data_IF_813271906580
#
_entry.id   IF_813271906580
#
_cell.length_a   1.000
_cell.length_b   1.000
_cell.length_c   1.000
_cell.angle_alpha   90.00
_cell.angle_beta   90.00
_cell.angle_gamma   90.00
#
_symmetry.space_group_name_H-M   'P 1'
#
loop_
_entity.id
_entity.type
_entity.pdbx_description
1 polymer ?
2 polymer ?
3 non-polymer ?
4 water ?
#
# COMPACT_ATOMS: atom_id res chain seq x y z
N UNK A 1 0.93 -15.16 18.23
CA UNK A 1 -0.23 -14.31 18.01
C UNK A 1 0.03 -12.90 18.52
N UNK A 2 1.31 -12.57 18.67
CA UNK A 2 1.71 -11.20 18.95
C UNK A 2 1.37 -10.32 17.77
N UNK A 3 0.67 -9.22 18.03
CA UNK A 3 0.27 -8.26 17.00
C UNK A 3 0.64 -6.86 17.44
N UNK A 4 1.00 -6.03 16.46
CA UNK A 4 1.38 -4.64 16.69
C UNK A 4 0.40 -3.74 15.95
N UNK A 5 -0.03 -2.66 16.62
CA UNK A 5 -0.97 -1.70 16.02
C UNK A 5 -0.50 -0.26 16.26
N UNK A 6 -0.15 0.43 15.19
CA UNK A 6 0.20 1.84 15.25
C UNK A 6 -1.05 2.73 15.25
N UNK A 7 -0.96 3.85 15.95
CA UNK A 7 -2.07 4.80 15.94
C UNK A 7 -1.52 6.21 16.12
N UNK A 8 -2.33 7.18 15.73
CA UNK A 8 -1.94 8.56 15.87
C UNK A 8 -2.70 9.40 14.89
N UNK A 9 -2.53 10.72 14.98
CA UNK A 9 -3.18 11.60 14.01
C UNK A 9 -2.69 11.30 12.61
N UNK A 10 -3.58 11.40 11.65
CA UNK A 10 -3.24 11.26 10.26
C UNK A 10 -2.79 12.53 9.59
N UNK A 11 -2.96 13.66 10.29
CA UNK A 11 -2.66 14.98 9.75
C UNK A 11 -1.99 15.82 10.83
N UNK A 12 -0.86 16.44 10.51
CA UNK A 12 -0.20 17.39 11.40
C UNK A 12 0.30 18.56 10.56
N UNK A 13 0.31 19.77 11.16
CA UNK A 13 0.77 20.93 10.43
C UNK A 13 2.31 21.01 10.44
N UNK A 14 2.91 21.63 9.43
CA UNK A 14 4.37 21.87 9.49
C UNK A 14 4.75 22.62 10.76
N UNK A 15 5.85 22.18 11.37
CA UNK A 15 6.48 22.64 12.61
C UNK A 15 5.86 21.99 13.85
N UNK A 16 4.74 21.28 13.72
CA UNK A 16 4.16 20.62 14.88
C UNK A 16 4.95 19.36 15.20
N UNK A 17 4.57 18.69 16.29
CA UNK A 17 5.20 17.46 16.72
C UNK A 17 4.28 16.30 16.40
N UNK A 18 4.82 15.33 15.67
CA UNK A 18 4.07 14.10 15.37
C UNK A 18 4.21 13.12 16.54
N UNK A 19 3.07 12.60 17.01
CA UNK A 19 3.05 11.69 18.15
C UNK A 19 2.31 10.42 17.75
N UNK A 20 2.98 9.29 17.81
CA UNK A 20 2.40 8.00 17.46
C UNK A 20 2.58 7.01 18.60
N UNK A 21 1.70 6.02 18.63
CA UNK A 21 1.80 4.94 19.60
C UNK A 21 1.79 3.61 18.87
N UNK A 22 2.47 2.63 19.46
CA UNK A 22 2.50 1.24 18.98
C UNK A 22 2.03 0.39 20.15
N UNK A 23 0.84 -0.21 20.02
CA UNK A 23 0.24 -1.03 21.07
C UNK A 23 0.45 -2.50 20.71
N UNK A 24 1.03 -3.24 21.65
CA UNK A 24 1.33 -4.66 21.44
C UNK A 24 0.27 -5.50 22.12
N UNK A 25 -0.30 -6.44 21.39
CA UNK A 25 -1.21 -7.41 21.98
C UNK A 25 -0.67 -8.82 21.75
N UNK A 26 -1.15 -9.75 22.58
CA UNK A 26 -0.75 -11.14 22.48
C UNK A 26 0.58 -11.46 23.11
N UNK A 27 1.21 -10.50 23.78
CA UNK A 27 2.52 -10.68 24.36
C UNK A 27 2.95 -9.41 25.06
N UNK A 28 4.02 -9.52 25.84
CA UNK A 28 4.54 -8.39 26.58
C UNK A 28 5.61 -7.68 25.76
N UNK A 29 5.78 -6.38 26.03
CA UNK A 29 6.91 -5.65 25.44
C UNK A 29 8.23 -5.95 26.14
N UNK A 30 8.20 -6.61 27.29
CA UNK A 30 9.42 -6.85 28.04
C UNK A 30 10.38 -7.74 27.26
N UNK A 31 11.67 -7.44 27.36
CA UNK A 31 12.73 -8.29 26.83
C UNK A 31 13.19 -7.92 25.44
N UNK A 32 12.32 -7.33 24.63
CA UNK A 32 12.60 -7.01 23.24
C UNK A 32 12.95 -5.54 23.05
N UNK A 33 13.81 -5.28 22.07
CA UNK A 33 13.83 -3.99 21.40
C UNK A 33 12.64 -3.90 20.45
N UNK A 34 12.11 -2.69 20.32
CA UNK A 34 10.99 -2.38 19.46
C UNK A 34 11.41 -1.22 18.58
N UNK A 35 11.30 -1.38 17.26
CA UNK A 35 11.77 -0.39 16.31
C UNK A 35 10.63 0.38 15.67
N UNK A 36 10.93 1.63 15.34
CA UNK A 36 10.08 2.46 14.50
C UNK A 36 10.75 2.62 13.14
N UNK A 37 9.92 2.54 12.08
CA UNK A 37 10.34 2.57 10.70
C UNK A 37 9.35 3.45 9.94
N UNK A 38 9.82 4.12 8.88
CA UNK A 38 8.87 4.86 8.05
C UNK A 38 9.17 4.67 6.56
N UNK A 39 8.17 4.97 5.76
CA UNK A 39 8.22 4.80 4.31
C UNK A 39 7.46 5.94 3.65
N UNK A 40 8.15 6.94 3.13
CA UNK A 40 7.48 7.94 2.31
C UNK A 40 6.82 7.28 1.12
N UNK A 41 5.73 7.87 0.61
CA UNK A 41 5.00 7.23 -0.49
C UNK A 41 5.91 6.94 -1.68
N UNK A 42 5.91 5.68 -2.11
CA UNK A 42 6.72 5.28 -3.26
C UNK A 42 8.20 5.16 -3.02
N UNK A 43 8.67 5.28 -1.78
CA UNK A 43 10.09 5.24 -1.46
C UNK A 43 10.40 4.02 -0.58
N UNK A 44 11.65 3.92 -0.14
CA UNK A 44 12.10 2.78 0.63
C UNK A 44 11.86 2.95 2.13
N UNK A 45 12.23 1.91 2.88
CA UNK A 45 12.10 1.89 4.33
C UNK A 45 13.27 2.59 5.00
N UNK A 46 12.97 3.40 6.01
CA UNK A 46 13.98 4.12 6.77
C UNK A 46 13.79 3.77 8.25
N UNK A 47 14.84 3.27 8.88
CA UNK A 47 14.80 3.03 10.33
C UNK A 47 14.84 4.36 11.07
N UNK A 48 13.90 4.54 11.99
CA UNK A 48 13.84 5.77 12.80
C UNK A 48 14.60 5.59 14.11
N UNK A 49 14.29 4.53 14.85
CA UNK A 49 14.98 4.27 16.11
C UNK A 49 14.34 3.09 16.81
N UNK A 50 14.78 2.86 18.05
CA UNK A 50 14.22 1.74 18.79
C UNK A 50 14.27 2.01 20.28
N UNK A 51 13.64 1.12 21.03
CA UNK A 51 13.65 1.18 22.50
C UNK A 51 13.49 -0.21 23.07
N UNK A 52 14.22 -0.45 24.16
CA UNK A 52 14.00 -1.58 25.06
C UNK A 52 13.62 -0.98 26.40
N UNK A 53 12.56 -1.51 27.03
CA UNK A 53 11.94 -0.80 28.14
C UNK A 53 12.88 -0.62 29.34
N UNK A 54 13.97 -1.37 29.42
CA UNK A 54 14.90 -1.21 30.52
C UNK A 54 16.37 -1.10 30.12
N UNK A 55 16.69 -1.21 28.83
CA UNK A 55 18.09 -1.22 28.43
C UNK A 55 18.56 0.10 27.83
N UNK A 56 18.00 0.48 26.69
CA UNK A 56 18.49 1.67 25.99
C UNK A 56 17.46 2.11 24.96
N UNK A 57 17.67 3.31 24.44
CA UNK A 57 16.98 3.80 23.26
C UNK A 57 18.02 4.46 22.38
N UNK A 58 17.76 4.48 21.08
CA UNK A 58 18.61 5.22 20.16
C UNK A 58 17.82 5.48 18.89
N UNK A 59 18.37 6.33 18.03
CA UNK A 59 17.68 6.72 16.82
C UNK A 59 18.69 6.95 15.72
N UNK A 60 18.17 6.94 14.51
CA UNK A 60 18.92 7.21 13.29
C UNK A 60 19.71 8.50 13.45
N UNK A 61 21.00 8.52 13.10
CA UNK A 61 21.79 9.75 13.32
C UNK A 61 21.19 10.98 12.64
N UNK A 62 20.50 10.81 11.50
CA UNK A 62 19.96 11.95 10.78
C UNK A 62 18.70 12.52 11.40
N UNK A 63 18.02 11.74 12.23
CA UNK A 63 16.78 12.16 12.88
C UNK A 63 16.92 12.36 14.39
N UNK A 64 18.08 12.03 14.97
CA UNK A 64 18.21 11.97 16.42
C UNK A 64 17.82 13.26 17.12
N UNK A 65 18.12 14.42 16.52
CA UNK A 65 17.78 15.66 17.19
C UNK A 65 16.29 15.91 17.27
N UNK A 66 15.47 15.17 16.51
CA UNK A 66 14.03 15.38 16.53
C UNK A 66 13.24 14.22 17.09
N UNK A 67 13.89 13.11 17.42
CA UNK A 67 13.21 11.84 17.72
C UNK A 67 13.28 11.57 19.21
N UNK A 68 12.14 11.26 19.81
CA UNK A 68 12.09 10.75 21.18
C UNK A 68 11.22 9.51 21.18
N UNK A 69 11.77 8.38 21.61
CA UNK A 69 11.03 7.13 21.69
C UNK A 69 10.92 6.75 23.16
N UNK A 70 9.74 6.30 23.57
CA UNK A 70 9.54 5.90 24.95
C UNK A 70 8.66 4.65 24.98
N UNK A 71 8.46 4.12 26.19
CA UNK A 71 7.67 2.92 26.39
C UNK A 71 6.79 3.11 27.61
N UNK A 72 5.67 2.39 27.64
CA UNK A 72 4.74 2.42 28.77
C UNK A 72 4.37 0.96 29.08
N UNK A 73 4.93 0.43 30.16
CA UNK A 73 4.71 -0.97 30.48
C UNK A 73 3.26 -1.25 30.84
N UNK A 74 2.62 -0.33 31.57
CA UNK A 74 1.25 -0.56 31.99
C UNK A 74 0.30 -0.65 30.80
N UNK A 75 0.59 0.08 29.73
CA UNK A 75 -0.22 0.06 28.53
C UNK A 75 0.31 -0.89 27.47
N UNK A 76 1.47 -1.52 27.69
CA UNK A 76 2.10 -2.41 26.71
C UNK A 76 2.28 -1.68 25.38
N UNK A 77 2.84 -0.48 25.46
CA UNK A 77 2.86 0.47 24.35
C UNK A 77 4.24 1.08 24.20
N UNK A 78 4.63 1.29 22.94
CA UNK A 78 5.77 2.11 22.59
C UNK A 78 5.25 3.41 21.98
N UNK A 79 6.10 4.45 22.02
CA UNK A 79 5.67 5.75 21.53
C UNK A 79 6.80 6.38 20.73
N UNK A 80 6.42 7.21 19.76
CA UNK A 80 7.35 7.98 18.95
C UNK A 80 6.89 9.43 18.93
N UNK A 81 7.80 10.35 19.22
CA UNK A 81 7.56 11.77 19.03
C UNK A 81 8.60 12.30 18.05
N UNK A 82 8.15 12.96 16.99
CA UNK A 82 9.02 13.53 15.97
C UNK A 82 8.72 15.02 15.90
N UNK A 83 9.67 15.85 16.30
CA UNK A 83 9.38 17.27 16.41
C UNK A 83 9.66 18.01 15.10
N UNK A 84 9.12 19.22 15.00
CA UNK A 84 9.38 20.16 13.90
C UNK A 84 9.20 19.51 12.53
N UNK A 85 8.01 18.94 12.29
CA UNK A 85 7.83 18.17 11.06
C UNK A 85 7.73 19.07 9.85
N UNK A 86 8.10 18.51 8.69
CA UNK A 86 7.90 19.13 7.39
C UNK A 86 7.30 18.08 6.46
N UNK A 87 7.03 18.51 5.22
CA UNK A 87 6.51 17.58 4.22
C UNK A 87 7.41 16.36 4.03
N UNK A 88 8.71 16.49 4.30
CA UNK A 88 9.61 15.34 4.18
C UNK A 88 9.31 14.24 5.20
N UNK A 89 8.49 14.52 6.20
CA UNK A 89 8.08 13.53 7.18
C UNK A 89 6.74 12.88 6.85
N UNK A 90 6.12 13.26 5.75
CA UNK A 90 4.92 12.56 5.28
C UNK A 90 5.30 11.14 4.88
N UNK A 91 4.64 10.15 5.48
CA UNK A 91 5.08 8.76 5.33
C UNK A 91 4.09 7.86 6.05
N UNK A 92 4.15 6.57 5.71
CA UNK A 92 3.55 5.54 6.57
C UNK A 92 4.57 5.15 7.63
N UNK A 93 4.12 5.09 8.88
CA UNK A 93 4.99 4.81 10.03
C UNK A 93 4.64 3.43 10.56
N UNK A 94 5.67 2.61 10.78
CA UNK A 94 5.52 1.25 11.27
C UNK A 94 6.27 1.05 12.57
N UNK A 95 5.77 0.16 13.42
CA UNK A 95 6.62 -0.42 14.45
C UNK A 95 6.86 -1.90 14.15
N UNK A 96 7.93 -2.43 14.75
CA UNK A 96 8.32 -3.81 14.52
C UNK A 96 9.02 -4.35 15.77
N UNK A 97 8.89 -5.66 16.00
CA UNK A 97 9.59 -6.32 17.10
C UNK A 97 10.99 -6.71 16.66
N UNK A 98 11.99 -6.28 17.45
CA UNK A 98 13.42 -6.29 17.14
C UNK A 98 14.11 -7.33 18.05
N UNK A 99 15.39 -7.12 18.34
CA UNK A 99 16.23 -8.10 19.04
C UNK A 99 15.71 -8.44 20.44
N UNK A 100 15.81 -9.72 20.82
CA UNK A 100 15.48 -10.15 22.17
C UNK A 100 16.75 -10.24 23.00
N UNK A 101 16.73 -9.68 24.21
CA UNK A 101 17.83 -9.76 25.15
C UNK A 101 17.44 -10.67 26.31
N UNK A 102 18.23 -11.72 26.52
CA UNK A 102 18.09 -12.57 27.68
C UNK A 102 18.59 -11.82 28.93
N UNK A 103 18.14 -12.24 30.10
CA UNK A 103 18.60 -11.46 31.23
C UNK A 103 20.01 -11.84 31.67
N UNK A 104 20.63 -12.82 31.00
CA UNK A 104 22.07 -12.96 31.09
C UNK A 104 22.80 -11.80 30.43
N UNK A 105 22.16 -11.12 29.48
CA UNK A 105 22.78 -10.06 28.72
C UNK A 105 23.10 -10.44 27.30
N UNK A 106 23.09 -11.74 26.99
CA UNK A 106 23.20 -12.20 25.62
C UNK A 106 21.88 -11.91 24.89
N UNK A 107 21.88 -12.12 23.58
CA UNK A 107 20.77 -11.70 22.75
C UNK A 107 20.71 -12.57 21.50
N UNK A 108 19.59 -12.50 20.81
CA UNK A 108 19.48 -13.03 19.45
C UNK A 108 18.83 -11.98 18.58
N UNK A 109 19.54 -11.53 17.55
CA UNK A 109 18.99 -10.50 16.68
C UNK A 109 17.76 -11.02 15.94
N UNK A 110 16.79 -10.13 15.74
CA UNK A 110 15.52 -10.46 15.10
C UNK A 110 14.87 -9.19 14.59
N UNK A 111 13.92 -9.37 13.69
CA UNK A 111 13.10 -8.26 13.18
C UNK A 111 11.89 -8.91 12.54
N UNK A 112 11.05 -9.59 13.33
CA UNK A 112 10.22 -10.65 12.78
C UNK A 112 8.71 -10.36 12.75
N UNK A 113 8.24 -9.29 13.41
CA UNK A 113 6.82 -8.95 13.39
C UNK A 113 6.69 -7.47 13.08
N UNK A 114 5.88 -7.16 12.09
CA UNK A 114 5.58 -5.77 11.72
C UNK A 114 4.16 -5.40 12.10
N UNK A 115 3.97 -4.12 12.42
CA UNK A 115 2.64 -3.57 12.51
C UNK A 115 2.06 -3.31 11.13
N UNK A 116 0.82 -2.85 11.12
CA UNK A 116 0.12 -2.61 9.86
C UNK A 116 0.48 -1.27 9.23
N UNK A 117 1.00 -0.33 10.01
CA UNK A 117 1.37 1.00 9.54
C UNK A 117 0.26 2.02 9.75
N UNK A 118 0.65 3.26 9.98
CA UNK A 118 -0.30 4.36 10.04
C UNK A 118 0.24 5.51 9.20
N UNK A 119 -0.63 6.06 8.35
CA UNK A 119 -0.24 7.10 7.41
C UNK A 119 -0.31 8.46 8.07
N UNK A 120 0.73 9.28 7.90
CA UNK A 120 0.77 10.64 8.42
C UNK A 120 1.10 11.58 7.29
N UNK A 121 0.30 12.64 7.15
CA UNK A 121 0.51 13.67 6.15
C UNK A 121 0.79 14.98 6.86
N UNK A 122 1.87 15.66 6.46
CA UNK A 122 2.20 16.97 7.01
C UNK A 122 1.71 18.04 6.05
N UNK A 123 0.76 18.86 6.49
CA UNK A 123 0.09 19.83 5.64
C UNK A 123 -0.64 20.82 6.53
N UNK A 124 -0.79 22.05 6.03
CA UNK A 124 -1.62 23.02 6.73
C UNK A 124 -3.09 22.93 6.31
N UNK A 125 -3.44 22.13 5.32
CA UNK A 125 -4.83 21.97 4.89
C UNK A 125 -5.65 21.28 5.98
N UNK A 126 -6.96 21.56 5.98
CA UNK A 126 -7.86 21.00 6.98
C UNK A 126 -8.38 19.63 6.54
N UNK A 127 -8.73 18.80 7.52
CA UNK A 127 -9.36 17.54 7.21
C UNK A 127 -10.70 17.78 6.51
N UNK A 128 -11.03 16.90 5.56
CA UNK A 128 -12.32 16.94 4.89
C UNK A 128 -12.79 15.52 4.64
N UNK A 129 -14.01 15.20 5.07
CA UNK A 129 -14.58 13.91 4.82
C UNK A 129 -15.10 13.80 3.40
N UNK A 130 -15.25 12.57 2.91
CA UNK A 130 -15.63 12.37 1.51
C UNK A 130 -17.14 12.42 1.27
N UNK A 131 -17.47 12.70 0.02
CA UNK A 131 -18.81 12.48 -0.52
C UNK A 131 -18.79 11.15 -1.27
N UNK A 132 -19.82 10.34 -1.06
CA UNK A 132 -19.86 8.99 -1.63
C UNK A 132 -21.08 8.88 -2.54
N UNK A 133 -20.85 8.41 -3.77
CA UNK A 133 -21.91 8.23 -4.74
C UNK A 133 -21.88 6.81 -5.30
N UNK A 134 -23.03 6.21 -5.52
CA UNK A 134 -23.06 4.84 -6.03
C UNK A 134 -22.76 4.81 -7.51
N UNK A 135 -22.14 3.72 -7.94
CA UNK A 135 -21.96 3.41 -9.36
C UNK A 135 -22.88 2.23 -9.66
N UNK A 136 -24.05 2.52 -10.21
CA UNK A 136 -25.07 1.51 -10.38
C UNK A 136 -24.66 0.48 -11.43
N UNK A 137 -25.06 -0.79 -11.25
CA UNK A 137 -24.77 -1.84 -12.23
C UNK A 137 -25.44 -1.59 -13.59
N UNK A 145 -22.15 -13.60 -17.81
CA UNK A 145 -23.22 -13.11 -16.96
C UNK A 145 -22.70 -12.41 -15.71
N UNK A 146 -21.76 -11.49 -15.90
CA UNK A 146 -21.19 -10.71 -14.80
C UNK A 146 -21.41 -9.23 -15.03
N UNK A 147 -21.54 -8.49 -13.93
CA UNK A 147 -21.74 -7.05 -13.97
C UNK A 147 -20.83 -6.38 -12.96
N UNK A 148 -20.45 -5.13 -13.24
CA UNK A 148 -19.67 -4.32 -12.32
C UNK A 148 -20.55 -3.27 -11.66
N UNK A 149 -20.28 -3.01 -10.38
CA UNK A 149 -20.89 -1.91 -9.67
C UNK A 149 -19.87 -1.37 -8.68
N UNK A 150 -20.15 -0.21 -8.10
CA UNK A 150 -19.11 0.37 -7.28
C UNK A 150 -19.59 1.56 -6.47
N UNK A 151 -18.60 2.24 -5.90
CA UNK A 151 -18.83 3.48 -5.17
C UNK A 151 -17.73 4.45 -5.51
N UNK A 152 -18.10 5.70 -5.70
CA UNK A 152 -17.18 6.78 -6.00
C UNK A 152 -17.03 7.62 -4.74
N UNK A 153 -15.80 7.74 -4.26
CA UNK A 153 -15.49 8.37 -2.98
C UNK A 153 -14.72 9.64 -3.30
N UNK A 154 -15.36 10.80 -3.16
CA UNK A 154 -14.87 12.05 -3.72
C UNK A 154 -14.44 13.05 -2.65
N UNK A 155 -13.33 13.75 -2.92
CA UNK A 155 -12.98 15.02 -2.29
C UNK A 155 -12.74 14.92 -0.79
N UNK A 156 -11.77 14.09 -0.39
CA UNK A 156 -11.43 13.94 1.02
C UNK A 156 -9.95 14.27 1.24
N UNK A 157 -9.62 14.52 2.50
CA UNK A 157 -8.22 14.80 2.87
C UNK A 157 -8.05 14.63 4.36
N UNK A 158 -6.93 14.03 4.80
CA UNK A 158 -5.84 13.40 4.05
C UNK A 158 -6.20 11.96 3.72
N UNK A 159 -5.26 11.22 3.13
CA UNK A 159 -5.41 9.78 2.98
C UNK A 159 -5.28 9.08 4.33
N UNK A 160 -5.80 7.86 4.46
CA UNK A 160 -6.54 7.08 3.47
C UNK A 160 -8.03 7.00 3.79
N UNK A 161 -8.79 6.46 2.84
CA UNK A 161 -10.11 5.94 3.13
C UNK A 161 -10.04 4.44 2.96
N UNK A 162 -10.85 3.74 3.74
CA UNK A 162 -11.04 2.31 3.57
C UNK A 162 -12.45 2.07 3.05
N UNK A 163 -12.58 1.09 2.16
CA UNK A 163 -13.88 0.71 1.62
C UNK A 163 -14.04 -0.78 1.79
N UNK A 164 -15.11 -1.18 2.45
CA UNK A 164 -15.52 -2.57 2.49
C UNK A 164 -16.89 -2.69 1.85
N UNK A 165 -17.31 -3.92 1.60
CA UNK A 165 -18.58 -4.18 0.96
C UNK A 165 -19.41 -5.13 1.80
N UNK A 166 -20.69 -4.81 1.96
CA UNK A 166 -21.63 -5.61 2.75
C UNK A 166 -21.06 -5.93 4.13
N UNK A 167 -20.52 -4.89 4.77
CA UNK A 167 -19.99 -4.96 6.13
C UNK A 167 -18.88 -6.00 6.25
N UNK A 168 -18.05 -6.11 5.21
CA UNK A 168 -16.95 -7.04 5.19
C UNK A 168 -17.30 -8.43 4.73
N UNK A 169 -18.59 -8.73 4.53
CA UNK A 169 -18.99 -10.07 4.12
C UNK A 169 -18.64 -10.36 2.67
N UNK A 170 -18.44 -9.33 1.86
CA UNK A 170 -18.17 -9.49 0.43
C UNK A 170 -16.72 -9.11 0.17
N UNK A 171 -15.87 -10.13 -0.04
CA UNK A 171 -14.45 -9.99 -0.39
C UNK A 171 -14.12 -11.05 -1.44
N UNK A 172 -14.47 -10.79 -2.69
CA UNK A 172 -13.91 -11.58 -3.78
C UNK A 172 -13.61 -10.69 -4.99
N UNK A 173 -14.64 -10.35 -5.76
CA UNK A 173 -14.41 -9.48 -6.90
C UNK A 173 -14.18 -8.02 -6.54
N UNK A 174 -13.79 -7.72 -5.30
CA UNK A 174 -13.63 -6.34 -4.84
C UNK A 174 -12.27 -5.81 -5.25
N UNK A 175 -12.25 -4.57 -5.76
CA UNK A 175 -11.00 -3.85 -5.99
C UNK A 175 -11.20 -2.38 -5.64
N UNK A 176 -10.39 -1.87 -4.72
CA UNK A 176 -10.39 -0.45 -4.39
C UNK A 176 -9.15 0.16 -5.02
N UNK A 177 -9.37 1.18 -5.83
CA UNK A 177 -8.33 1.79 -6.63
C UNK A 177 -7.46 2.75 -5.83
N UNK A 178 -6.25 3.03 -6.33
CA UNK A 178 -5.44 4.12 -5.79
C UNK A 178 -6.21 5.43 -5.92
N UNK A 179 -6.04 6.29 -4.92
CA UNK A 179 -6.65 7.59 -4.97
C UNK A 179 -5.96 8.48 -6.01
N UNK A 180 -6.72 9.44 -6.54
CA UNK A 180 -6.22 10.48 -7.43
C UNK A 180 -6.19 11.78 -6.63
N UNK A 181 -5.08 12.52 -6.72
CA UNK A 181 -4.95 13.84 -6.10
C UNK A 181 -5.48 14.89 -7.06
N UNK A 182 -6.58 15.54 -6.69
CA UNK A 182 -7.20 16.59 -7.50
C UNK A 182 -6.41 17.89 -7.38
N UNK A 183 -6.64 18.80 -8.35
CA UNK A 183 -6.00 20.10 -8.29
C UNK A 183 -6.47 20.92 -7.10
N UNK A 184 -7.62 20.55 -6.52
CA UNK A 184 -8.08 21.15 -5.27
C UNK A 184 -7.19 20.80 -4.08
N UNK A 185 -6.33 19.79 -4.20
CA UNK A 185 -5.61 19.28 -3.05
C UNK A 185 -6.32 18.16 -2.32
N UNK A 186 -7.51 17.78 -2.77
CA UNK A 186 -8.29 16.69 -2.19
C UNK A 186 -8.09 15.43 -3.01
N UNK A 187 -8.41 14.29 -2.40
CA UNK A 187 -8.30 12.98 -3.02
C UNK A 187 -9.66 12.43 -3.40
N UNK A 188 -9.69 11.61 -4.45
CA UNK A 188 -10.85 10.81 -4.79
C UNK A 188 -10.41 9.40 -5.17
N UNK A 189 -11.29 8.43 -4.94
CA UNK A 189 -11.02 7.08 -5.40
C UNK A 189 -12.35 6.40 -5.71
N UNK A 190 -12.26 5.20 -6.30
CA UNK A 190 -13.41 4.34 -6.51
C UNK A 190 -13.12 2.95 -5.97
N UNK A 191 -14.18 2.24 -5.63
CA UNK A 191 -14.12 0.85 -5.24
C UNK A 191 -15.18 0.13 -6.05
N UNK A 192 -14.84 -1.01 -6.63
CA UNK A 192 -15.73 -1.72 -7.53
C UNK A 192 -15.80 -3.18 -7.12
N UNK A 193 -16.91 -3.82 -7.49
CA UNK A 193 -17.05 -5.25 -7.31
C UNK A 193 -17.65 -5.84 -8.57
N UNK A 194 -17.15 -7.00 -8.98
CA UNK A 194 -17.70 -7.78 -10.07
C UNK A 194 -18.60 -8.86 -9.48
N UNK A 195 -19.87 -8.85 -9.84
CA UNK A 195 -20.85 -9.75 -9.24
C UNK A 195 -21.53 -10.52 -10.36
N UNK A 196 -22.10 -11.68 -10.04
CA UNK A 196 -22.92 -12.38 -11.03
C UNK A 196 -24.16 -11.57 -11.36
N UNK A 197 -24.48 -11.49 -12.65
CA UNK A 197 -25.67 -10.75 -13.09
C UNK A 197 -26.94 -11.31 -12.47
N UNK A 198 -26.99 -12.63 -12.24
CA UNK A 198 -28.16 -13.26 -11.65
C UNK A 198 -28.40 -12.86 -10.21
N UNK A 199 -27.41 -12.28 -9.54
CA UNK A 199 -27.56 -11.81 -8.17
C UNK A 199 -28.08 -10.38 -8.09
N UNK A 200 -28.23 -9.69 -9.22
CA UNK A 200 -28.53 -8.26 -9.19
C UNK A 200 -29.94 -7.96 -8.70
N UNK A 201 -30.85 -8.90 -8.90
CA UNK A 201 -32.19 -8.58 -8.49
C UNK A 201 -32.50 -9.01 -7.10
N UNK A 202 -31.58 -9.75 -6.46
CA UNK A 202 -31.78 -10.29 -5.13
C UNK A 202 -30.76 -9.97 -4.04
N UNK A 203 -29.48 -9.99 -4.36
CA UNK A 203 -28.45 -9.60 -3.41
C UNK A 203 -28.24 -8.10 -3.47
N UNK A 204 -28.27 -7.44 -2.31
CA UNK A 204 -27.93 -6.03 -2.24
C UNK A 204 -26.43 -5.84 -2.10
N UNK A 205 -25.94 -4.71 -2.58
CA UNK A 205 -24.52 -4.37 -2.50
C UNK A 205 -24.38 -2.98 -1.92
N UNK A 206 -23.74 -2.91 -0.75
CA UNK A 206 -23.58 -1.67 0.01
C UNK A 206 -22.10 -1.50 0.31
N UNK A 207 -21.53 -0.37 -0.12
CA UNK A 207 -20.15 -0.06 0.24
C UNK A 207 -20.12 0.69 1.57
N UNK A 208 -19.18 0.33 2.41
CA UNK A 208 -18.97 0.96 3.71
C UNK A 208 -17.67 1.73 3.64
N UNK A 209 -17.78 3.06 3.64
CA UNK A 209 -16.62 3.93 3.48
C UNK A 209 -16.23 4.48 4.85
N UNK A 210 -14.96 4.34 5.20
CA UNK A 210 -14.45 4.86 6.45
C UNK A 210 -13.33 5.85 6.16
N UNK A 211 -13.42 7.04 6.75
CA UNK A 211 -12.35 8.05 6.68
C UNK A 211 -12.03 8.44 8.12
N UNK A 212 -11.06 7.74 8.72
CA UNK A 212 -10.72 7.99 10.12
C UNK A 212 -10.29 9.42 10.40
N UNK A 213 -9.48 10.09 9.57
CA UNK A 213 -9.04 11.46 9.93
C UNK A 213 -10.20 12.42 10.17
N UNK A 214 -11.34 12.22 9.53
CA UNK A 214 -12.53 13.04 9.75
C UNK A 214 -13.59 12.31 10.56
N UNK A 215 -13.29 11.09 11.01
CA UNK A 215 -14.27 10.20 11.66
C UNK A 215 -15.58 10.16 10.88
N UNK A 216 -15.46 9.95 9.58
CA UNK A 216 -16.60 9.83 8.67
C UNK A 216 -16.87 8.36 8.40
N UNK A 217 -18.13 7.96 8.49
CA UNK A 217 -18.55 6.61 8.14
C UNK A 217 -19.81 6.70 7.30
N UNK A 218 -19.76 6.21 6.06
CA UNK A 218 -20.86 6.29 5.12
C UNK A 218 -21.11 4.92 4.51
N UNK A 219 -22.37 4.49 4.52
CA UNK A 219 -22.83 3.34 3.74
C UNK A 219 -23.64 3.84 2.54
N UNK A 220 -23.39 3.26 1.37
CA UNK A 220 -24.15 3.60 0.18
C UNK A 220 -24.52 2.34 -0.58
N UNK A 221 -25.79 2.21 -0.98
CA UNK A 221 -26.28 1.10 -1.78
C UNK A 221 -26.08 1.38 -3.26
N UNK A 222 -25.47 0.42 -3.97
CA UNK A 222 -25.33 0.47 -5.43
C UNK A 222 -26.43 -0.42 -6.01
N UNK A 223 -27.54 0.20 -6.40
CA UNK A 223 -28.76 -0.43 -6.83
C UNK A 223 -29.00 -0.19 -8.33
N UNK A 224 -29.59 -1.16 -9.05
CA UNK A 224 -29.85 -1.06 -10.50
C UNK A 224 -30.75 0.10 -10.90
N UNK B 1 30.95 3.19 7.55
CA UNK B 1 29.56 3.18 7.94
C UNK B 1 28.91 1.92 7.43
N UNK B 2 27.92 1.46 8.16
CA UNK B 2 27.20 0.26 7.81
C UNK B 2 26.24 0.56 6.67
N UNK B 3 26.45 -0.12 5.56
CA UNK B 3 25.65 0.10 4.36
C UNK B 3 25.25 -1.25 3.80
N UNK B 4 23.98 -1.38 3.43
CA UNK B 4 23.48 -2.54 2.68
C UNK B 4 23.14 -2.07 1.27
N UNK B 5 23.77 -2.68 0.26
CA UNK B 5 23.56 -2.27 -1.12
C UNK B 5 22.69 -3.29 -1.84
N UNK B 6 21.55 -2.81 -2.36
CA UNK B 6 20.68 -3.59 -3.24
C UNK B 6 20.50 -2.83 -4.53
N UNK B 7 20.48 -3.56 -5.65
CA UNK B 7 20.12 -2.94 -6.92
C UNK B 7 18.61 -2.79 -7.01
N UNK B 8 18.10 -1.75 -7.67
CA UNK B 8 16.67 -1.42 -7.50
C UNK B 8 15.70 -2.40 -8.11
N UNK B 9 16.11 -3.28 -9.02
CA UNK B 9 15.13 -4.14 -9.65
C UNK B 9 15.77 -5.44 -10.12
N UNK B 10 14.92 -6.45 -10.28
CA UNK B 10 15.30 -7.76 -10.77
C UNK B 10 14.13 -8.33 -11.54
N UNK B 11 14.41 -9.32 -12.38
CA UNK B 11 13.38 -9.84 -13.27
C UNK B 11 13.65 -11.29 -13.61
N UNK B 12 12.58 -12.07 -13.76
CA UNK B 12 12.68 -13.46 -14.20
C UNK B 12 11.28 -13.93 -14.60
N UNK B 13 11.22 -15.07 -15.27
CA UNK B 13 9.95 -15.58 -15.80
C UNK B 13 9.15 -16.35 -14.76
N UNK B 14 7.84 -16.36 -14.97
CA UNK B 14 6.94 -17.22 -14.21
C UNK B 14 7.46 -18.65 -14.22
N UNK B 15 7.54 -19.23 -13.02
CA UNK B 15 7.99 -20.59 -12.85
C UNK B 15 9.49 -20.74 -12.75
N UNK B 16 10.26 -19.69 -13.02
CA UNK B 16 11.70 -19.75 -12.94
C UNK B 16 12.15 -19.49 -11.51
N UNK B 17 13.46 -19.42 -11.32
CA UNK B 17 14.06 -19.00 -10.06
C UNK B 17 14.73 -17.65 -10.26
N UNK B 18 14.91 -16.93 -9.15
CA UNK B 18 15.65 -15.68 -9.17
C UNK B 18 16.43 -15.59 -7.85
N UNK B 19 17.63 -15.03 -7.92
CA UNK B 19 18.48 -14.84 -6.74
C UNK B 19 18.69 -13.35 -6.53
N UNK B 20 18.06 -12.80 -5.50
CA UNK B 20 18.21 -11.38 -5.15
C UNK B 20 19.44 -11.22 -4.26
N UNK B 21 20.11 -10.08 -4.39
CA UNK B 21 21.39 -9.88 -3.73
C UNK B 21 21.37 -8.66 -2.82
N UNK B 22 22.10 -8.76 -1.69
CA UNK B 22 22.28 -7.69 -0.74
C UNK B 22 23.76 -7.73 -0.38
N UNK B 23 24.46 -6.62 -0.52
CA UNK B 23 25.89 -6.60 -0.24
C UNK B 23 26.19 -5.77 0.99
N UNK B 24 26.89 -6.37 1.96
CA UNK B 24 27.30 -5.67 3.17
C UNK B 24 28.57 -4.87 2.93
N UNK B 25 28.65 -3.73 3.60
CA UNK B 25 29.90 -2.97 3.62
C UNK B 25 31.01 -3.80 4.27
N UNK B 26 32.25 -3.53 3.84
CA UNK B 26 33.36 -4.45 4.14
C UNK B 26 33.61 -4.57 5.64
N UNK B 27 33.43 -3.48 6.39
CA UNK B 27 33.65 -3.57 7.83
C UNK B 27 32.62 -4.37 8.58
N UNK B 28 31.58 -4.84 7.90
CA UNK B 28 30.47 -5.56 8.53
C UNK B 28 30.14 -6.81 7.74
N UNK B 29 31.16 -7.35 7.05
CA UNK B 29 30.92 -8.41 6.08
C UNK B 29 30.51 -9.73 6.73
N UNK B 30 30.57 -9.85 8.04
CA UNK B 30 30.16 -11.08 8.73
C UNK B 30 28.79 -10.97 9.39
N UNK B 31 28.05 -9.89 9.16
CA UNK B 31 26.77 -9.72 9.83
C UNK B 31 25.70 -10.63 9.22
N UNK B 32 24.76 -11.04 10.07
CA UNK B 32 23.51 -11.61 9.58
C UNK B 32 22.63 -10.50 9.00
N UNK B 33 21.66 -10.88 8.16
CA UNK B 33 20.64 -9.95 7.67
C UNK B 33 19.27 -10.60 7.82
N UNK B 34 18.24 -9.77 7.70
CA UNK B 34 16.87 -10.23 7.48
C UNK B 34 16.39 -9.78 6.11
N UNK B 35 15.56 -10.59 5.49
CA UNK B 35 14.84 -10.22 4.28
C UNK B 35 13.40 -9.93 4.61
N UNK B 36 12.86 -8.85 4.03
CA UNK B 36 11.47 -8.47 4.19
C UNK B 36 10.84 -8.30 2.81
N UNK B 37 9.58 -8.66 2.72
CA UNK B 37 8.82 -8.56 1.48
C UNK B 37 7.67 -7.57 1.64
N UNK B 38 7.45 -6.76 0.60
CA UNK B 38 6.34 -5.81 0.62
C UNK B 38 5.63 -5.92 -0.73
N UNK B 39 4.51 -6.64 -0.72
CA UNK B 39 3.71 -6.77 -1.93
C UNK B 39 2.98 -5.45 -2.17
N UNK B 40 2.62 -5.17 -3.43
CA UNK B 40 2.04 -3.86 -3.75
C UNK B 40 0.82 -3.55 -2.89
N UNK B 41 0.83 -2.37 -2.29
CA UNK B 41 -0.27 -1.91 -1.47
C UNK B 41 -0.24 -2.35 -0.02
N UNK B 42 0.62 -3.28 0.35
CA UNK B 42 0.63 -3.83 1.70
C UNK B 42 1.81 -3.28 2.50
N UNK B 43 1.76 -3.50 3.82
CA UNK B 43 2.92 -3.28 4.64
C UNK B 43 3.93 -4.41 4.48
N UNK B 44 5.12 -4.21 5.01
CA UNK B 44 6.15 -5.25 4.92
C UNK B 44 5.80 -6.46 5.78
N UNK B 45 6.38 -7.59 5.41
CA UNK B 45 6.41 -8.75 6.29
C UNK B 45 7.80 -9.38 6.24
N UNK B 46 8.18 -9.96 7.37
CA UNK B 46 9.45 -10.65 7.49
C UNK B 46 9.43 -11.98 6.75
N UNK B 47 10.50 -12.25 6.00
CA UNK B 47 10.69 -13.53 5.33
C UNK B 47 11.63 -14.47 6.07
N UNK B 48 12.83 -14.02 6.39
CA UNK B 48 13.83 -14.92 6.95
C UNK B 48 15.01 -14.13 7.49
N UNK B 49 15.77 -14.78 8.35
CA UNK B 49 17.10 -14.32 8.76
C UNK B 49 18.14 -15.20 8.06
N UNK B 50 19.17 -14.58 7.50
CA UNK B 50 20.28 -15.27 6.86
C UNK B 50 21.53 -15.04 7.70
N UNK B 51 22.10 -16.12 8.22
CA UNK B 51 23.25 -16.03 9.12
C UNK B 51 24.56 -16.04 8.34
N UNK B 52 25.63 -15.60 9.02
CA UNK B 52 26.95 -15.56 8.38
C UNK B 52 27.41 -16.94 7.91
N UNK B 53 27.06 -17.99 8.65
CA UNK B 53 27.51 -19.32 8.30
C UNK B 53 26.72 -19.93 7.14
N UNK B 54 25.84 -19.17 6.51
CA UNK B 54 25.03 -19.66 5.42
C UNK B 54 23.70 -20.26 5.82
N UNK B 55 23.51 -20.57 7.10
CA UNK B 55 22.21 -21.08 7.53
C UNK B 55 21.17 -19.96 7.46
N UNK B 56 19.90 -20.36 7.38
CA UNK B 56 18.84 -19.39 7.34
C UNK B 56 17.63 -19.95 8.07
N UNK B 57 16.79 -19.04 8.58
CA UNK B 57 15.60 -19.41 9.32
C UNK B 57 14.42 -18.60 8.79
N UNK B 58 13.46 -19.29 8.18
CA UNK B 58 12.26 -18.65 7.66
C UNK B 58 11.30 -18.29 8.77
N UNK B 59 10.58 -17.19 8.56
CA UNK B 59 9.49 -16.87 9.43
C UNK B 59 8.37 -17.88 9.33
N UNK B 60 7.58 -17.96 10.39
CA UNK B 60 6.43 -18.85 10.38
C UNK B 60 5.48 -18.47 9.25
N UNK B 61 5.02 -19.47 8.50
CA UNK B 61 4.11 -19.25 7.39
C UNK B 61 4.75 -18.85 6.08
N UNK B 62 6.08 -18.70 6.04
CA UNK B 62 6.73 -18.29 4.80
C UNK B 62 7.00 -19.52 3.93
N UNK B 63 6.63 -19.50 2.65
CA UNK B 63 6.79 -20.71 1.82
C UNK B 63 8.22 -21.16 1.68
N UNK B 64 8.41 -22.48 1.55
CA UNK B 64 9.77 -23.00 1.41
C UNK B 64 10.38 -22.71 0.05
N UNK B 65 9.60 -22.14 -0.89
CA UNK B 65 10.17 -21.61 -2.12
C UNK B 65 11.18 -20.51 -1.88
N UNK B 66 11.16 -19.88 -0.71
CA UNK B 66 12.08 -18.83 -0.34
C UNK B 66 13.23 -19.43 0.46
N UNK B 67 14.47 -19.19 0.03
CA UNK B 67 15.63 -19.67 0.76
C UNK B 67 16.69 -18.58 0.76
N UNK B 68 17.64 -18.70 1.69
CA UNK B 68 18.69 -17.72 1.85
C UNK B 68 20.05 -18.39 1.85
N UNK B 69 21.06 -17.59 1.52
CA UNK B 69 22.42 -18.11 1.46
C UNK B 69 23.39 -16.94 1.54
N UNK B 70 24.68 -17.26 1.63
CA UNK B 70 25.72 -16.29 1.93
C UNK B 70 26.95 -16.60 1.09
N UNK B 71 27.65 -15.55 0.66
CA UNK B 71 28.98 -15.72 0.08
C UNK B 71 29.78 -14.46 0.39
N UNK B 72 30.73 -14.57 1.30
CA UNK B 72 31.56 -13.42 1.64
C UNK B 72 30.71 -12.29 2.20
N UNK B 73 30.75 -11.13 1.54
CA UNK B 73 29.92 -10.01 1.94
C UNK B 73 28.54 -10.02 1.29
N UNK B 74 28.25 -11.01 0.45
CA UNK B 74 26.96 -11.09 -0.23
C UNK B 74 25.98 -11.91 0.58
N UNK B 75 24.73 -11.47 0.58
CA UNK B 75 23.63 -12.19 1.19
C UNK B 75 22.55 -12.37 0.14
N UNK B 76 21.97 -13.56 0.05
CA UNK B 76 21.07 -13.88 -1.06
C UNK B 76 19.70 -14.32 -0.57
N UNK B 77 18.69 -14.00 -1.39
CA UNK B 77 17.34 -14.54 -1.27
C UNK B 77 17.03 -15.21 -2.59
N UNK B 78 16.88 -16.53 -2.56
CA UNK B 78 16.53 -17.26 -3.76
C UNK B 78 15.06 -17.63 -3.70
N UNK B 79 14.30 -17.23 -4.72
CA UNK B 79 12.90 -17.57 -4.82
C UNK B 79 12.75 -18.52 -5.99
N UNK B 80 12.28 -19.72 -5.71
CA UNK B 80 12.10 -20.72 -6.76
C UNK B 80 10.63 -20.85 -7.11
N UNK B 81 10.38 -21.44 -8.28
CA UNK B 81 9.04 -21.63 -8.81
C UNK B 81 8.21 -20.34 -8.71
N UNK B 82 8.75 -19.28 -9.30
CA UNK B 82 8.18 -17.95 -9.17
C UNK B 82 6.70 -17.94 -9.57
N UNK B 83 5.90 -17.25 -8.75
CA UNK B 83 4.49 -17.07 -9.00
C UNK B 83 4.19 -15.58 -9.05
N UNK B 84 3.01 -15.25 -9.58
CA UNK B 84 2.63 -13.85 -9.73
C UNK B 84 2.71 -13.09 -8.40
N UNK B 85 2.28 -13.71 -7.31
CA UNK B 85 2.29 -13.01 -6.02
C UNK B 85 3.69 -12.66 -5.53
N UNK B 86 4.75 -13.21 -6.14
CA UNK B 86 6.10 -12.86 -5.74
C UNK B 86 6.54 -11.50 -6.25
N UNK B 87 5.78 -10.89 -7.15
CA UNK B 87 6.06 -9.52 -7.53
C UNK B 87 5.86 -8.64 -6.31
N UNK B 88 6.93 -7.99 -5.88
CA UNK B 88 6.96 -7.29 -4.62
C UNK B 88 8.29 -6.55 -4.55
N UNK B 89 8.41 -5.70 -3.54
CA UNK B 89 9.68 -5.09 -3.19
C UNK B 89 10.30 -5.90 -2.06
N UNK B 90 11.57 -6.20 -2.19
CA UNK B 90 12.30 -7.01 -1.21
C UNK B 90 13.37 -6.15 -0.59
N UNK B 91 13.36 -6.04 0.75
CA UNK B 91 14.32 -5.24 1.48
C UNK B 91 15.20 -6.11 2.34
N UNK B 92 16.50 -5.93 2.24
CA UNK B 92 17.35 -6.51 3.27
C UNK B 92 17.55 -5.52 4.40
N UNK B 93 17.92 -6.05 5.57
CA UNK B 93 18.00 -5.24 6.78
C UNK B 93 18.99 -5.91 7.72
N UNK B 94 19.75 -5.10 8.46
CA UNK B 94 20.70 -5.68 9.40
C UNK B 94 20.72 -4.89 10.70
N UNK B 95 21.52 -5.39 11.63
CA UNK B 95 21.60 -4.94 13.01
C UNK B 95 23.04 -4.52 13.30
N UNK B 96 23.25 -3.25 13.66
CA UNK B 96 24.53 -2.81 14.16
C UNK B 96 24.44 -2.35 15.60
N UNK B 97 25.58 -1.87 16.11
CA UNK B 97 25.61 -1.39 17.49
C UNK B 97 24.83 -0.09 17.59
N UNK B 98 23.65 -0.15 18.19
CA UNK B 98 22.81 1.03 18.37
C UNK B 98 22.09 1.50 17.12
N UNK B 99 22.06 0.70 16.06
CA UNK B 99 21.49 1.13 14.79
C UNK B 99 20.93 -0.07 14.04
N UNK B 100 19.90 0.16 13.23
CA UNK B 100 19.48 -0.79 12.22
C UNK B 100 19.46 -0.07 10.89
N UNK B 101 19.74 -0.81 9.82
CA UNK B 101 19.79 -0.22 8.49
C UNK B 101 19.10 -1.14 7.50
N UNK B 102 18.44 -0.50 6.53
CA UNK B 102 17.79 -1.19 5.42
C UNK B 102 18.57 -0.96 4.13
N UNK B 103 18.55 -1.97 3.25
CA UNK B 103 18.90 -1.74 1.87
C UNK B 103 17.86 -0.90 1.16
N UNK B 104 18.19 -0.47 -0.05
CA UNK B 104 17.29 0.40 -0.78
C UNK B 104 16.08 -0.27 -1.38
N UNK B 105 16.04 -1.60 -1.35
CA UNK B 105 14.92 -2.36 -1.88
C UNK B 105 15.16 -2.80 -3.31
N UNK B 106 14.62 -3.97 -3.63
CA UNK B 106 14.65 -4.51 -4.99
C UNK B 106 13.23 -4.85 -5.43
N UNK B 107 12.79 -4.28 -6.54
CA UNK B 107 11.47 -4.58 -7.07
C UNK B 107 11.59 -5.74 -8.04
N UNK B 108 10.88 -6.83 -7.75
CA UNK B 108 10.92 -8.03 -8.58
C UNK B 108 9.74 -8.05 -9.56
N UNK B 109 10.06 -8.15 -10.85
CA UNK B 109 9.05 -8.37 -11.88
C UNK B 109 9.05 -9.83 -12.29
N UNK B 110 7.87 -10.44 -12.37
CA UNK B 110 7.72 -11.82 -12.82
C UNK B 110 7.09 -11.77 -14.21
N UNK B 111 7.88 -12.15 -15.21
CA UNK B 111 7.53 -11.99 -16.61
C UNK B 111 6.75 -13.19 -17.13
N UNK B 112 6.03 -12.97 -18.23
CA UNK B 112 5.41 -14.07 -18.92
C UNK B 112 4.16 -14.63 -18.29
N UNK B 113 3.43 -13.82 -17.54
CA UNK B 113 2.16 -14.24 -17.01
C UNK B 113 1.13 -14.30 -18.14
N UNK B 114 0.00 -14.97 -17.94
CA UNK B 114 -0.96 -15.13 -19.05
C UNK B 114 -1.55 -13.80 -19.49
N UNK B 115 -1.56 -13.58 -20.81
CA UNK B 115 -2.16 -12.37 -21.34
C UNK B 115 -3.67 -12.39 -21.15
N UNK B 116 -4.24 -11.22 -20.87
CA UNK B 116 -5.67 -11.07 -20.61
C UNK B 116 -6.14 -9.72 -21.15
N UNK B 117 -7.20 -9.75 -21.95
CA UNK B 117 -7.76 -8.54 -22.51
C UNK B 117 -8.66 -7.83 -21.49
N UNK B 118 -8.70 -6.49 -21.48
CA UNK B 118 -9.46 -5.79 -20.45
C UNK B 118 -10.97 -5.93 -20.62
N UNK B 119 -11.67 -5.95 -19.49
CA UNK B 119 -13.12 -5.79 -19.45
C UNK B 119 -13.42 -4.36 -19.02
N UNK B 120 -14.13 -3.61 -19.87
CA UNK B 120 -14.38 -2.18 -19.66
C UNK B 120 -15.83 -1.95 -19.28
N UNK B 121 -16.04 -1.17 -18.22
CA UNK B 121 -17.37 -0.72 -17.80
C UNK B 121 -17.34 0.79 -17.67
N UNK B 122 -18.30 1.46 -18.29
CA UNK B 122 -18.38 2.91 -18.25
C UNK B 122 -19.63 3.29 -17.47
N UNK B 123 -19.43 4.01 -16.36
CA UNK B 123 -20.51 4.47 -15.50
C UNK B 123 -20.84 5.92 -15.79
N UNK B 124 -22.10 6.25 -16.03
CA UNK B 124 -22.50 7.65 -16.12
C UNK B 124 -22.50 8.30 -14.76
N UNK B 125 -22.63 9.63 -14.68
CA UNK B 125 -22.80 10.27 -13.37
C UNK B 125 -24.06 9.74 -12.70
N UNK B 126 -23.95 9.48 -11.40
CA UNK B 126 -25.10 9.02 -10.65
C UNK B 126 -26.12 10.15 -10.52
N UNK B 127 -27.39 9.77 -10.34
CA UNK B 127 -28.39 10.80 -10.09
C UNK B 127 -28.08 11.57 -8.81
N UNK B 128 -27.50 10.89 -7.81
CA UNK B 128 -27.13 11.58 -6.58
C UNK B 128 -26.07 12.65 -6.85
N UNK B 129 -25.06 12.33 -7.67
CA UNK B 129 -24.02 13.32 -7.96
C UNK B 129 -24.58 14.49 -8.77
N UNK B 130 -25.44 14.20 -9.75
CA UNK B 130 -26.06 15.26 -10.51
C UNK B 130 -26.93 16.15 -9.62
N UNK B 131 -27.58 15.56 -8.60
CA UNK B 131 -28.37 16.38 -7.69
C UNK B 131 -27.46 17.27 -6.83
N UNK B 132 -26.21 16.84 -6.62
CA UNK B 132 -25.19 17.68 -6.00
C UNK B 132 -24.50 18.61 -6.99
N UNK B 133 -25.06 18.72 -8.21
CA UNK B 133 -24.60 19.68 -9.21
C UNK B 133 -23.17 19.41 -9.66
N UNK B 134 -22.81 18.12 -9.73
CA UNK B 134 -21.51 17.69 -10.23
C UNK B 134 -21.72 16.51 -11.17
N UNK B 135 -20.67 16.15 -11.92
CA UNK B 135 -20.77 15.03 -12.85
C UNK B 135 -19.40 14.42 -13.09
N UNK B 136 -19.28 13.12 -12.82
CA UNK B 136 -18.07 12.35 -13.11
C UNK B 136 -18.46 11.14 -13.92
N UNK B 137 -17.80 10.94 -15.06
CA UNK B 137 -17.86 9.66 -15.76
C UNK B 137 -16.72 8.78 -15.25
N UNK B 138 -17.02 7.51 -15.02
CA UNK B 138 -16.03 6.60 -14.45
C UNK B 138 -15.85 5.42 -15.40
N UNK B 139 -14.64 5.29 -15.95
CA UNK B 139 -14.32 4.19 -16.86
C UNK B 139 -13.49 3.17 -16.09
N UNK B 140 -14.08 2.01 -15.81
CA UNK B 140 -13.44 0.94 -15.07
C UNK B 140 -12.87 -0.08 -16.04
N UNK B 141 -11.58 -0.37 -15.88
CA UNK B 141 -10.84 -1.26 -16.78
C UNK B 141 -10.32 -2.41 -15.91
N UNK B 142 -10.81 -3.61 -16.16
CA UNK B 142 -10.59 -4.73 -15.26
C UNK B 142 -9.93 -5.93 -15.96
N UNK B 143 -9.15 -6.68 -15.17
CA UNK B 143 -8.77 -8.05 -15.49
C UNK B 143 -7.88 -8.16 -16.73
N UNK B 144 -6.83 -7.33 -16.80
CA UNK B 144 -5.95 -7.37 -17.97
C UNK B 144 -4.50 -7.62 -17.57
N UNK B 145 -3.76 -8.13 -18.54
CA UNK B 145 -2.32 -8.36 -18.40
C UNK B 145 -1.73 -8.41 -19.81
N UNK B 146 -0.59 -7.76 -20.04
CA UNK B 146 0.24 -6.98 -19.11
C UNK B 146 -0.40 -5.69 -18.65
N UNK B 147 0.21 -5.05 -17.65
CA UNK B 147 -0.42 -3.95 -16.95
C UNK B 147 -0.12 -2.58 -17.51
N UNK B 148 -0.42 -2.37 -18.79
CA UNK B 148 -0.32 -1.05 -19.40
C UNK B 148 -1.48 -0.85 -20.34
N UNK B 149 -2.12 0.31 -20.24
CA UNK B 149 -3.22 0.68 -21.12
C UNK B 149 -3.11 2.16 -21.40
N UNK B 150 -3.76 2.59 -22.47
CA UNK B 150 -4.01 4.00 -22.70
C UNK B 150 -5.51 4.19 -22.86
N UNK B 151 -5.99 5.37 -22.45
CA UNK B 151 -7.41 5.67 -22.44
C UNK B 151 -7.64 6.95 -23.24
N UNK B 152 -8.67 6.94 -24.08
CA UNK B 152 -9.08 8.11 -24.83
C UNK B 152 -10.55 8.37 -24.61
N UNK B 153 -10.90 9.61 -24.28
CA UNK B 153 -12.29 10.01 -24.09
C UNK B 153 -12.78 10.82 -25.28
N UNK B 154 -14.06 10.67 -25.59
CA UNK B 154 -14.69 11.43 -26.66
C UNK B 154 -16.06 11.90 -26.22
N UNK B 155 -16.46 13.06 -26.74
CA UNK B 155 -17.80 13.60 -26.61
C UNK B 155 -18.37 13.72 -28.00
N UNK B 156 -19.41 12.95 -28.29
CA UNK B 156 -19.97 12.86 -29.65
C UNK B 156 -18.88 12.69 -30.70
N UNK B 157 -17.90 11.85 -30.39
CA UNK B 157 -16.83 11.57 -31.34
C UNK B 157 -15.70 12.56 -31.38
N UNK B 158 -15.80 13.68 -30.67
CA UNK B 158 -14.70 14.63 -30.60
C UNK B 158 -13.85 14.36 -29.37
N UNK B 159 -12.52 14.31 -29.50
CA UNK B 159 -11.67 13.97 -28.35
C UNK B 159 -11.83 14.97 -27.21
N UNK B 160 -11.76 14.46 -25.99
CA UNK B 160 -11.81 15.26 -24.77
C UNK B 160 -10.54 14.99 -23.98
N UNK B 161 -9.74 16.03 -23.76
CA UNK B 161 -8.51 15.92 -22.98
C UNK B 161 -8.59 16.57 -21.61
N UNK B 162 -9.35 17.65 -21.48
CA UNK B 162 -9.43 18.36 -20.22
C UNK B 162 -10.25 17.57 -19.21
N UNK B 163 -9.78 17.57 -17.97
CA UNK B 163 -10.56 16.95 -16.90
C UNK B 163 -10.47 15.44 -16.85
N UNK B 164 -9.44 14.86 -17.45
CA UNK B 164 -9.22 13.41 -17.42
C UNK B 164 -8.16 13.07 -16.38
N UNK B 165 -8.48 12.11 -15.51
CA UNK B 165 -7.53 11.57 -14.54
C UNK B 165 -7.53 10.06 -14.68
N UNK B 166 -6.36 9.47 -14.89
CA UNK B 166 -6.26 8.02 -15.07
C UNK B 166 -5.26 7.47 -14.07
N UNK B 167 -5.62 6.38 -13.38
CA UNK B 167 -4.72 5.77 -12.41
C UNK B 167 -3.71 4.85 -13.09
N UNK B 168 -2.57 4.68 -12.44
CA UNK B 168 -1.59 3.69 -12.89
C UNK B 168 -2.14 2.30 -12.57
N UNK B 169 -2.07 1.36 -13.52
CA UNK B 169 -2.64 0.02 -13.27
C UNK B 169 -2.11 -0.60 -11.99
N UNK B 170 -3.02 -1.19 -11.24
CA UNK B 170 -2.80 -1.82 -9.95
C UNK B 170 -3.18 -3.31 -10.03
N UNK B 171 -2.43 -4.16 -9.38
CA UNK B 171 -2.77 -5.56 -9.36
C UNK B 171 -3.97 -5.85 -8.47
N UNK B 172 -4.91 -6.63 -9.02
CA UNK B 172 -6.08 -7.06 -8.30
C UNK B 172 -5.71 -8.30 -7.45
N UNK B 173 -6.65 -8.71 -6.61
CA UNK B 173 -6.42 -9.89 -5.79
C UNK B 173 -6.29 -11.15 -6.61
N UNK B 174 -6.80 -11.16 -7.85
CA UNK B 174 -6.68 -12.31 -8.74
C UNK B 174 -5.43 -12.24 -9.61
N UNK B 175 -4.54 -11.28 -9.35
CA UNK B 175 -3.24 -11.11 -9.98
C UNK B 175 -3.32 -10.54 -11.39
N UNK B 176 -4.50 -10.20 -11.89
CA UNK B 176 -4.60 -9.40 -13.10
C UNK B 176 -4.71 -7.93 -12.72
N UNK B 177 -4.48 -7.06 -13.70
CA UNK B 177 -4.45 -5.63 -13.44
C UNK B 177 -5.83 -4.99 -13.59
N UNK B 178 -6.00 -3.87 -12.89
CA UNK B 178 -7.16 -3.00 -13.09
C UNK B 178 -6.67 -1.56 -13.19
N UNK B 179 -7.48 -0.71 -13.83
CA UNK B 179 -7.19 0.71 -13.84
C UNK B 179 -8.50 1.47 -13.96
N UNK B 180 -8.43 2.75 -13.64
CA UNK B 180 -9.63 3.60 -13.64
C UNK B 180 -9.31 4.90 -14.34
N UNK B 181 -10.29 5.43 -15.08
CA UNK B 181 -10.17 6.76 -15.66
C UNK B 181 -11.43 7.54 -15.33
N UNK B 182 -11.26 8.82 -14.99
CA UNK B 182 -12.35 9.69 -14.59
C UNK B 182 -12.38 10.90 -15.51
N UNK B 183 -13.56 11.22 -16.00
CA UNK B 183 -13.77 12.44 -16.79
C UNK B 183 -14.71 13.34 -15.99
N UNK B 184 -14.21 14.51 -15.60
CA UNK B 184 -15.00 15.47 -14.83
C UNK B 184 -15.64 16.48 -15.76
N UNK B 185 -16.95 16.67 -15.59
CA UNK B 185 -17.77 17.54 -16.41
C UNK B 185 -18.72 18.33 -15.52
N UNK B 186 -19.30 19.39 -16.06
CA UNK B 186 -20.45 19.98 -15.40
C UNK B 186 -21.71 19.21 -15.81
N UNK B 187 -22.76 19.23 -14.97
CA UNK B 187 -24.02 18.61 -15.40
C UNK B 187 -24.52 19.12 -16.74
N UNK B 188 -24.36 20.43 -17.00
CA UNK B 188 -24.83 20.99 -18.27
C UNK B 188 -24.06 20.42 -19.44
N UNK B 189 -22.74 20.24 -19.29
CA UNK B 189 -21.96 19.61 -20.35
C UNK B 189 -22.41 18.18 -20.58
N UNK B 190 -22.63 17.43 -19.52
CA UNK B 190 -23.08 16.06 -19.63
C UNK B 190 -24.38 15.95 -20.40
N UNK B 191 -25.32 16.80 -20.09
CA UNK B 191 -26.61 16.73 -20.72
C UNK B 191 -26.65 17.31 -22.15
N UNK B 192 -25.62 18.02 -22.54
CA UNK B 192 -25.57 18.65 -23.85
C UNK B 192 -25.14 17.78 -25.00
N UNK B 193 -24.50 16.66 -24.72
CA UNK B 193 -24.03 15.80 -25.79
C UNK B 193 -24.93 14.58 -25.93
N UNK B 194 -24.88 14.00 -27.12
CA UNK B 194 -25.65 12.78 -27.37
C UNK B 194 -25.07 11.61 -26.60
N UNK B 195 -23.74 11.55 -26.47
CA UNK B 195 -23.10 10.45 -25.76
C UNK B 195 -21.64 10.81 -25.49
N UNK B 196 -21.05 10.07 -24.56
CA UNK B 196 -19.62 10.10 -24.28
C UNK B 196 -19.09 8.68 -24.39
N UNK B 197 -17.82 8.54 -24.77
CA UNK B 197 -17.22 7.22 -24.90
C UNK B 197 -15.85 7.20 -24.24
N UNK B 198 -15.48 6.01 -23.77
CA UNK B 198 -14.17 5.72 -23.21
C UNK B 198 -13.57 4.60 -24.05
N UNK B 199 -12.41 4.85 -24.65
CA UNK B 199 -11.72 3.89 -25.50
C UNK B 199 -10.44 3.45 -24.79
N UNK B 200 -10.31 2.15 -24.56
CA UNK B 200 -9.15 1.58 -23.89
C UNK B 200 -8.35 0.79 -24.91
N UNK B 201 -7.05 1.09 -25.01
CA UNK B 201 -6.14 0.39 -25.91
C UNK B 201 -5.19 -0.47 -25.07
N UNK B 202 -5.17 -1.77 -25.37
CA UNK B 202 -4.34 -2.73 -24.65
C UNK B 202 -3.69 -3.65 -25.68
N UNK B 203 -2.35 -3.61 -25.74
CA UNK B 203 -1.58 -4.44 -26.67
C UNK B 203 -2.07 -4.27 -28.11
N UNK B 204 -2.28 -3.02 -28.50
CA UNK B 204 -2.65 -2.71 -29.87
C UNK B 204 -4.09 -2.99 -30.24
N UNK B 205 -4.93 -3.38 -29.29
CA UNK B 205 -6.35 -3.61 -29.54
C UNK B 205 -7.17 -2.66 -28.68
N UNK B 206 -8.27 -2.18 -29.22
CA UNK B 206 -9.09 -1.17 -28.58
C UNK B 206 -10.46 -1.73 -28.20
N UNK B 207 -10.93 -1.34 -27.03
CA UNK B 207 -12.27 -1.64 -26.55
C UNK B 207 -12.95 -0.32 -26.20
N UNK B 208 -14.16 -0.13 -26.70
CA UNK B 208 -14.88 1.14 -26.52
C UNK B 208 -16.22 0.90 -25.85
N UNK B 209 -16.54 1.76 -24.87
CA UNK B 209 -17.83 1.77 -24.21
C UNK B 209 -18.42 3.17 -24.31
N UNK B 210 -19.74 3.24 -24.48
CA UNK B 210 -20.45 4.50 -24.64
C UNK B 210 -21.55 4.60 -23.58
N UNK B 211 -21.81 5.83 -23.12
CA UNK B 211 -22.95 6.12 -22.25
C UNK B 211 -23.65 7.37 -22.76
N UNK B 212 -24.97 7.42 -22.52
CA UNK B 212 -25.81 8.52 -22.95
C UNK B 212 -26.64 9.02 -21.79
N UNK B 213 -26.88 10.34 -21.68
CA UNK B 213 -27.61 10.99 -20.59
C UNK B 213 -29.01 10.43 -20.33
#
# INVERSE_FOLDING_TARGET
QVQLQESGPGLVKPSETLSLTCTVSGGSISGYYWSWIRQPPGKGLEWIGYIHYSRSTNSNPALKSRVTISSDTSKNQLSLRLSSVTAADTAVYYCARDTYYYDSGDYEDAFDIWGQGTMVTVSSASTKGPSVFPLAPSSKSTSGGTAALGCLVKDYFPEPVTVSWNSGALTSGVHTFPAVLQSSGLYSLSSVVTVPSSSLGTQTYICNVNHKPSNTKVDKKAEPKSC
QLVLTQSPSASASLGASVKLTCTLSSGHSNYAIAWHQQQPGKGPRYLMKVNRDGSHIRGDGIPDRFSGSTSGAERYLTISSLQSEDEADYYCQTWGAGIRVFGGGTKLTVLGQPKAAPSVTLFPPSSEELQANKATLVCLISDFYPGAVTVAWKADGSPVKAGVETTTPSKQSNNKYAASSYLSLTPEQWKSHRSYSCQVTHEGSTVEKTVAPTECS
#
